data_IF_636662118777
#
_entry.id   IF_636662118777
#
_cell.length_a   1.000
_cell.length_b   1.000
_cell.length_c   1.000
_cell.angle_alpha   90.00
_cell.angle_beta   90.00
_cell.angle_gamma   90.00
#
_symmetry.space_group_name_H-M   'P 1'
#
loop_
_entity.id
_entity.type
_entity.pdbx_description
1 polymer ?
#
# COMPACT_ATOMS: atom_id res chain seq x y z
N UNK A 1 -1.57 -17.23 -12.31
CA UNK A 1 -2.20 -18.07 -11.45
C UNK A 1 -2.23 -17.06 -10.68
N UNK A 2 -3.00 -16.44 -9.78
CA UNK A 2 -2.40 -14.97 -8.02
C UNK A 2 -2.62 -15.95 -6.76
N UNK A 3 -1.39 -16.11 -6.77
CA UNK A 3 -1.09 -15.70 -4.72
C UNK A 3 -1.56 -14.87 -3.93
N UNK A 4 -2.19 -15.29 -3.04
CA UNK A 4 -2.70 -14.19 -2.28
C UNK A 4 -2.99 -14.95 -0.82
N UNK A 5 -2.11 -13.99 0.16
CA UNK A 5 -2.26 -14.40 1.90
C UNK A 5 -3.87 -15.13 2.44
N UNK A 6 -4.35 -14.43 1.80
CA UNK A 6 -5.55 -14.34 2.42
C UNK A 6 -6.72 -15.19 1.36
N UNK A 7 -6.56 -14.99 -0.01
CA UNK A 7 -6.80 -16.66 -0.90
C UNK A 7 -8.32 -15.80 -1.22
N UNK A 8 -8.38 -14.53 -1.02
CA UNK A 8 -9.53 -13.74 -1.53
C UNK A 8 -9.20 -12.47 -2.07
N UNK A 9 -9.67 -12.15 -3.48
CA UNK A 9 -9.47 -10.61 -3.88
C UNK A 9 -9.76 -9.37 -2.63
N UNK A 10 -8.79 -8.25 -2.90
CA UNK A 10 -8.81 -7.35 -2.78
C UNK A 10 -9.28 -7.07 -0.54
N UNK A 11 -8.78 -8.47 -0.05
CA UNK A 11 -8.85 -8.54 1.32
C UNK A 11 -8.20 -7.69 2.28
N UNK A 12 -6.60 -7.50 2.05
CA UNK A 12 -5.91 -6.39 2.51
C UNK A 12 -6.49 -5.02 2.29
N UNK A 13 -6.87 -5.02 1.52
CA UNK A 13 -7.24 -3.27 1.06
C UNK A 13 -8.43 -3.12 1.84
N UNK A 14 -9.58 -4.02 1.59
CA UNK A 14 -10.35 -4.09 2.69
C UNK A 14 -10.62 -3.91 3.78
N UNK A 15 -9.79 -5.00 4.45
CA UNK A 15 -9.17 -4.43 6.03
C UNK A 15 -8.57 -3.45 6.53
N UNK A 16 -7.84 -3.19 5.67
CA UNK A 16 -7.16 -2.08 6.19
C UNK A 16 -7.97 -0.74 5.99
N UNK A 17 -9.24 -0.45 5.27
CA UNK A 17 -9.78 0.05 5.44
C UNK A 17 -11.10 0.28 6.66
N UNK A 18 -11.67 -1.17 6.89
CA UNK A 18 -12.88 -1.48 8.40
C UNK A 18 -11.77 -1.59 9.42
N UNK A 19 -10.56 -1.89 9.44
CA UNK A 19 -9.79 -1.36 10.57
C UNK A 19 -9.54 -0.08 11.18
N UNK A 20 -9.59 0.85 10.10
CA UNK A 20 -9.37 2.41 10.31
C UNK A 20 -10.62 2.84 10.32
N UNK A 21 -11.87 2.20 10.06
CA UNK A 21 -13.12 2.42 10.37
C UNK A 21 -13.83 3.43 9.58
N UNK A 22 -12.98 3.13 8.28
CA UNK A 22 -13.17 3.95 6.91
C UNK A 22 -15.04 3.47 6.56
N UNK A 23 -15.92 4.59 6.40
CA UNK A 23 -17.48 4.53 6.13
C UNK A 23 -17.26 4.48 4.15
N UNK A 24 -16.59 5.97 4.29
CA UNK A 24 -16.52 6.56 2.82
C UNK A 24 -15.25 6.66 2.42
N UNK A 25 -14.88 6.63 0.61
CA UNK A 25 -13.47 7.09 0.37
C UNK A 25 -13.43 7.94 0.15
N UNK A 26 -11.75 8.88 0.26
CA UNK A 26 -11.61 9.85 -0.20
C UNK A 26 -11.72 10.44 -1.86
N UNK A 27 -11.44 8.84 -2.52
CA UNK A 27 -11.60 8.87 -4.15
C UNK A 27 -12.50 9.23 -4.74
N UNK A 28 -13.04 9.97 -5.73
CA UNK A 28 -14.22 10.21 -6.58
C UNK A 28 -14.60 8.70 -7.26
N UNK A 29 -16.42 8.61 -7.62
CA UNK A 29 -16.49 7.81 -8.27
C UNK A 29 -16.28 7.61 -9.31
N UNK A 30 -15.78 8.60 -10.41
CA UNK A 30 -14.81 7.99 -11.81
C UNK A 30 -13.10 7.69 -11.59
N UNK A 31 -12.51 7.32 -10.44
CA UNK A 31 -11.35 6.72 -10.23
C UNK A 31 -11.67 5.94 -9.64
N UNK A 32 -11.99 4.73 -10.79
CA UNK A 32 -11.79 3.47 -10.30
C UNK A 32 -10.72 2.04 -10.80
N UNK A 33 -11.11 1.09 -10.90
CA UNK A 33 -10.10 0.43 -11.67
C UNK A 33 -10.48 0.29 -12.97
N UNK A 34 -11.74 0.15 -13.25
CA UNK A 34 -12.37 0.26 -14.30
C UNK A 34 -12.68 1.22 -15.78
N UNK A 35 -12.18 0.75 -17.00
CA UNK A 35 -12.05 1.45 -17.93
C UNK A 35 -12.66 2.65 -18.12
N UNK A 36 -13.75 2.52 -18.05
CA UNK A 36 -14.93 3.31 -18.19
C UNK A 36 -14.86 4.47 -16.95
N UNK A 37 -14.21 5.39 -17.18
CA UNK A 37 -14.84 6.59 -15.47
C UNK A 37 -16.22 7.02 -15.54
N UNK A 38 -17.58 6.37 -15.73
CA UNK A 38 -18.65 6.26 -15.30
C UNK A 38 -19.26 5.22 -14.62
N UNK A 39 -18.13 4.35 -14.86
CA UNK A 39 -18.54 2.62 -14.87
C UNK A 39 -19.55 2.57 -13.16
N UNK A 40 -18.60 3.37 -11.90
CA UNK A 40 -19.56 3.01 -10.50
C UNK A 40 -21.02 3.74 -10.54
N UNK A 41 -20.65 5.26 -11.07
CA UNK A 41 -21.87 5.82 -11.61
C UNK A 41 -23.14 5.03 -11.80
N UNK A 42 -22.70 4.15 -13.05
CA UNK A 42 -23.78 3.08 -13.79
C UNK A 42 -24.21 2.73 -12.75
N UNK A 43 -22.92 1.46 -12.23
CA UNK A 43 -23.62 0.65 -11.21
C UNK A 43 -24.13 1.33 -10.12
N UNK A 44 -24.01 2.04 -9.59
CA UNK A 44 -24.74 2.60 -8.22
C UNK A 44 -26.33 3.12 -8.89
N UNK A 45 -26.67 3.67 -9.79
CA UNK A 45 -27.94 3.56 -10.55
C UNK A 45 -28.97 2.71 -10.05
N UNK A 46 -28.03 1.00 -11.13
CA UNK A 46 -28.60 0.09 -10.99
C UNK A 46 -29.09 -0.07 -9.49
N UNK A 47 -28.50 -0.02 -8.80
CA UNK A 47 -28.19 -0.61 -7.23
C UNK A 47 -28.92 -0.28 -6.52
N UNK A 48 -29.60 0.74 -6.71
CA UNK A 48 -30.63 1.97 -5.79
C UNK A 48 -29.06 1.98 -4.39
N UNK A 49 -28.17 2.61 -4.48
CA UNK A 49 -27.41 2.71 -3.72
C UNK A 49 -27.13 4.30 -3.69
N UNK A 50 -26.32 4.81 -2.90
CA UNK A 50 -26.34 6.53 -2.38
C UNK A 50 -24.53 6.69 -2.97
N UNK A 51 -24.06 7.58 -3.22
CA UNK A 51 -22.64 8.35 -3.62
C UNK A 51 -22.92 9.30 -2.18
N UNK A 52 -22.24 9.61 -1.73
CA UNK A 52 -22.01 11.29 -1.06
C UNK A 52 -21.22 12.34 -1.30
N UNK A 53 -22.03 13.39 -1.41
CA UNK A 53 -21.73 14.26 -2.53
C UNK A 53 -20.11 14.94 -1.16
N UNK A 54 -19.03 15.50 -1.63
CA UNK A 54 -18.43 16.27 -0.97
C UNK A 54 -18.26 17.46 -1.34
N UNK A 55 -17.66 18.30 -0.62
CA UNK A 55 -17.24 19.71 -0.95
C UNK A 55 -16.50 19.97 -2.52
N UNK A 56 -16.64 20.18 -3.38
CA UNK A 56 -16.29 20.24 -4.65
C UNK A 56 -17.14 19.85 -5.71
N UNK A 57 -18.26 18.96 -5.50
CA UNK A 57 -19.14 18.44 -6.53
C UNK A 57 -18.39 16.97 -6.93
N UNK A 58 -17.62 16.26 -6.41
CA UNK A 58 -17.65 15.30 -7.07
C UNK A 58 -18.25 13.90 -5.75
N UNK A 59 -18.85 13.18 -6.32
CA UNK A 59 -19.51 11.80 -5.20
C UNK A 59 -18.31 10.96 -4.95
N UNK A 60 -18.27 10.87 -4.05
CA UNK A 60 -17.84 9.47 -3.04
C UNK A 60 -18.15 8.29 -2.53
N UNK A 61 -17.46 6.90 -3.22
CA UNK A 61 -17.96 5.58 -2.87
C UNK A 61 -18.27 5.68 -0.83
N UNK A 62 -19.06 4.72 -0.92
CA UNK A 62 -18.56 3.83 0.71
C UNK A 62 -17.95 2.83 -0.08
N UNK A 63 -17.18 2.52 0.95
CA UNK A 63 -16.05 1.01 1.21
C UNK A 63 -17.38 0.23 0.58
N UNK A 64 -18.09 0.00 1.11
CA UNK A 64 -19.12 -1.46 0.50
C UNK A 64 -19.58 -1.32 -0.71
N UNK A 65 -20.11 0.47 -1.35
CA UNK A 65 -20.24 0.28 -2.68
C UNK A 65 -18.82 0.00 -3.98
N UNK A 66 -17.81 0.32 -3.37
CA UNK A 66 -16.93 0.20 -3.85
C UNK A 66 -16.08 -1.61 -4.06
N UNK A 67 -16.17 -1.86 -3.15
CA UNK A 67 -16.26 -3.23 -2.84
C UNK A 67 -16.58 -4.07 -3.67
N UNK A 68 -18.20 -3.96 -3.72
CA UNK A 68 -19.36 -4.60 -4.67
C UNK A 68 -18.74 -4.39 -5.98
N UNK A 69 -18.60 -2.91 -6.16
CA UNK A 69 -18.48 -2.73 -7.94
C UNK A 69 -17.85 -3.47 -8.27
N UNK A 70 -16.38 -3.56 -7.38
CA UNK A 70 -15.08 -4.40 -7.99
C UNK A 70 -14.94 -5.62 -8.15
N UNK A 71 -15.78 -6.54 -6.73
CA UNK A 71 -16.50 -7.81 -7.21
C UNK A 71 -17.41 -8.12 -8.50
N UNK A 72 -17.70 -7.18 -9.25
CA UNK A 72 -18.86 -7.65 -9.63
C UNK A 72 -18.55 -7.22 -11.38
N UNK A 73 -17.93 -6.19 -11.19
CA UNK A 73 -17.32 -5.90 -12.91
C UNK A 73 -16.13 -6.02 -13.21
N UNK A 74 -15.17 -6.21 -12.27
CA UNK A 74 -13.59 -6.41 -12.50
C UNK A 74 -13.21 -8.17 -12.27
N UNK A 75 -13.16 -8.41 -10.68
CA UNK A 75 -13.08 -9.73 -10.14
C UNK A 75 -13.31 -11.02 -10.93
N UNK A 76 -15.14 -10.70 -11.10
CA UNK A 76 -15.70 -11.60 -11.92
C UNK A 76 -15.11 -11.63 -13.50
N UNK A 77 -14.71 -10.49 -14.06
CA UNK A 77 -14.24 -10.68 -15.74
C UNK A 77 -13.10 -11.32 -15.46
N UNK A 78 -12.12 -10.53 -14.37
CA UNK A 78 -10.90 -11.10 -14.26
C UNK A 78 -10.94 -12.77 -13.81
N UNK A 79 -11.26 -13.51 -13.31
CA UNK A 79 -11.76 -15.17 -13.31
C UNK A 79 -12.25 -15.88 -14.49
N UNK A 80 -12.46 -14.99 -15.51
CA UNK A 80 -12.24 -15.58 -16.99
C UNK A 80 -10.73 -16.04 -17.05
N UNK A 81 -10.15 -15.22 -16.92
CA UNK A 81 -8.75 -15.50 -17.81
C UNK A 81 -7.81 -15.69 -16.68
N UNK A 82 -7.77 -16.17 -15.47
CA UNK A 82 -7.22 -16.31 -14.41
C UNK A 82 -6.84 -18.05 -14.07
N UNK A 83 -5.68 -18.30 -14.33
CA UNK A 83 -6.06 -19.99 -14.12
C UNK A 83 -6.16 -20.79 -12.90
N UNK A 84 -6.24 -19.59 -11.69
CA UNK A 84 -6.46 -19.82 -10.22
C UNK A 84 -5.90 -19.02 -9.44
N UNK A 85 -6.96 -18.59 -8.28
CA UNK A 85 -6.77 -17.79 -6.94
C UNK A 85 -5.72 -19.00 -5.80
N UNK A 86 -4.13 -18.93 -5.09
CA UNK A 86 -4.23 -19.92 -4.15
C UNK A 86 -3.73 -19.07 -3.01
N UNK A 87 -4.24 -19.36 -2.35
CA UNK A 87 -4.14 -18.95 -0.56
C UNK A 87 -2.23 -19.59 -0.35
N UNK A 88 -1.97 -18.50 -0.30
CA UNK A 88 -0.36 -19.11 0.37
C UNK A 88 0.40 -17.56 -0.19
N UNK A 89 1.73 -17.27 0.22
CA UNK A 89 2.62 -16.51 0.48
C UNK A 89 3.53 -16.91 -0.36
N UNK A 90 3.95 -15.49 -1.04
CA UNK A 90 5.45 -15.66 -1.80
C UNK A 90 6.63 -15.79 -0.79
N UNK A 91 7.18 -16.15 -0.65
CA UNK A 91 8.89 -16.16 0.04
C UNK A 91 10.31 -16.05 -0.31
N UNK A 92 10.23 -15.97 -1.39
CA UNK A 92 11.31 -16.16 -2.61
C UNK A 92 11.04 -16.17 -3.59
N UNK A 93 11.82 -15.10 -4.63
CA UNK A 93 11.34 -14.74 -6.17
C UNK A 93 13.14 -15.16 -6.42
N UNK A 94 13.63 -15.90 -7.33
CA UNK A 94 14.85 -16.36 -7.44
C UNK A 94 14.70 -15.96 -9.63
N UNK A 95 16.00 -15.37 -9.77
CA UNK A 95 16.36 -16.17 -11.07
C UNK A 95 16.65 -17.01 -11.72
N UNK A 96 16.02 -17.95 -13.12
CA UNK A 96 16.45 -19.21 -13.44
C UNK A 96 16.44 -18.75 -14.77
N UNK A 97 17.74 -19.47 -15.22
CA UNK A 97 17.71 -19.85 -16.83
C UNK A 97 16.74 -21.09 -17.53
N UNK A 98 16.12 -20.50 -18.74
CA UNK A 98 14.91 -21.13 -18.75
C UNK A 98 15.44 -22.11 -19.74
N UNK A 99 15.20 -23.88 -19.45
CA UNK A 99 15.96 -24.85 -20.73
C UNK A 99 14.37 -25.53 -21.18
N UNK A 100 14.56 -25.11 -22.57
CA UNK A 100 13.57 -25.24 -23.75
C UNK A 100 13.34 -27.08 -23.74
N UNK A 101 14.53 -27.62 -23.44
CA UNK A 101 14.49 -29.09 -23.23
C UNK A 101 13.79 -29.97 -22.04
N UNK A 102 13.13 -29.09 -21.25
CA UNK A 102 12.98 -29.14 -19.84
C UNK A 102 11.41 -29.68 -20.25
N UNK A 103 10.90 -30.77 -19.90
CA UNK A 103 9.36 -30.96 -20.30
C UNK A 103 8.57 -30.44 -19.73
N UNK A 104 7.88 -29.78 -20.01
CA UNK A 104 6.79 -28.62 -18.89
C UNK A 104 7.37 -27.62 -18.50
N UNK A 105 8.23 -26.60 -18.92
CA UNK A 105 8.36 -25.47 -18.60
C UNK A 105 7.34 -24.14 -19.77
N UNK A 106 6.66 -24.22 -19.12
CA UNK A 106 5.90 -22.90 -19.69
C UNK A 106 6.50 -21.50 -19.05
N UNK A 107 6.60 -20.53 -19.98
CA UNK A 107 6.90 -19.39 -19.76
C UNK A 107 5.64 -18.69 -19.19
N UNK A 108 5.78 -18.26 -17.99
CA UNK A 108 5.14 -16.89 -16.94
C UNK A 108 5.63 -15.42 -17.04
N UNK A 109 5.60 -14.61 -17.20
CA UNK A 109 5.48 -13.03 -16.59
C UNK A 109 5.31 -13.09 -15.23
N UNK A 110 5.63 -12.67 -13.75
CA UNK A 110 4.98 -12.53 -12.96
C UNK A 110 4.55 -10.82 -13.02
N UNK A 111 3.49 -10.87 -12.31
CA UNK A 111 3.14 -9.47 -11.66
C UNK A 111 3.45 -9.18 -10.14
N UNK A 112 4.30 -8.33 -9.67
CA UNK A 112 4.22 -8.34 -8.50
C UNK A 112 3.95 -6.96 -7.50
N UNK A 113 3.05 -7.20 -6.90
CA UNK A 113 1.99 -5.87 -6.34
C UNK A 113 3.20 -5.91 -4.59
N UNK A 114 3.70 -5.22 -4.57
CA UNK A 114 4.84 -5.24 -3.58
C UNK A 114 3.84 -4.27 -2.16
N UNK A 115 3.22 -5.39 -1.27
CA UNK A 115 2.77 -4.53 0.06
C UNK A 115 3.48 -3.41 0.62
N UNK A 116 2.56 -2.21 1.18
CA UNK A 116 2.83 -1.18 1.78
C UNK A 116 3.87 -1.63 2.53
N UNK A 117 5.15 -1.32 3.05
CA UNK A 117 5.83 -1.52 4.29
C UNK A 117 6.01 -0.21 5.05
N UNK A 118 6.48 -0.31 6.22
CA UNK A 118 6.33 0.65 7.18
C UNK A 118 8.03 0.94 7.24
N UNK A 119 7.57 2.58 7.30
CA UNK A 119 9.44 2.93 7.54
C UNK A 119 9.10 2.17 9.41
N UNK A 120 11.28 2.15 9.20
CA UNK A 120 11.35 1.74 10.61
C UNK A 120 11.55 3.02 11.59
N UNK A 121 9.99 3.41 11.65
CA UNK A 121 10.23 4.63 12.48
C UNK A 121 10.67 4.30 14.14
N UNK A 122 11.75 4.31 14.13
CA UNK A 122 12.39 4.33 15.55
C UNK A 122 11.25 3.25 16.80
N UNK A 123 10.64 2.41 16.52
CA UNK A 123 9.78 1.49 17.49
C UNK A 123 10.97 0.93 18.21
N UNK A 124 12.14 0.25 17.86
CA UNK A 124 13.44 -0.50 18.40
C UNK A 124 13.85 0.08 19.51
N UNK A 125 13.46 1.24 19.78
CA UNK A 125 14.36 1.87 21.11
C UNK A 125 13.69 1.94 22.24
N UNK A 126 12.28 1.66 22.22
CA UNK A 126 11.87 0.69 23.56
C UNK A 126 12.52 0.00 24.25
N UNK A 127 13.68 0.27 25.02
CA UNK A 127 14.78 -0.99 25.07
C UNK A 127 14.23 -1.17 26.98
N UNK A 128 13.53 -1.66 27.24
CA UNK A 128 13.07 -2.21 28.65
C UNK A 128 14.42 -2.38 29.78
N UNK A 129 14.83 -2.46 30.75
CA UNK A 129 15.44 -2.72 31.90
C UNK A 129 16.20 -1.03 32.51
N UNK A 130 15.01 -1.20 33.89
CA UNK A 130 16.00 -1.63 35.22
C UNK A 130 15.68 -2.05 36.16
N UNK A 131 16.19 -2.11 37.29
CA UNK A 131 16.25 -2.92 38.43
C UNK A 131 15.60 -1.85 39.04
N UNK A 132 15.07 -2.03 40.25
CA UNK A 132 14.75 -0.73 41.33
C UNK A 132 15.23 -1.34 42.98
N UNK A 133 15.82 -0.63 43.62
CA UNK A 133 16.28 -1.11 44.82
C UNK A 133 15.70 -1.68 45.62
N UNK A 134 14.07 -1.83 45.43
CA UNK A 134 13.77 -2.76 46.92
C UNK A 134 13.26 -3.71 45.82
N UNK A 135 12.93 -4.12 45.09
CA UNK A 135 13.10 -5.67 44.22
C UNK A 135 11.25 -6.27 44.25
N UNK A 136 10.62 -5.07 44.29
CA UNK A 136 9.17 -5.50 43.61
C UNK A 136 8.83 -4.83 42.43
N UNK A 137 8.50 -5.79 41.43
CA UNK A 137 8.11 -5.45 40.13
C UNK A 137 6.34 -4.85 40.27
N UNK A 138 6.19 -3.42 40.15
CA UNK A 138 5.13 -3.58 39.66
C UNK A 138 5.05 -3.01 38.23
N UNK A 139 4.30 -4.38 37.59
CA UNK A 139 4.45 -4.38 36.14
C UNK A 139 3.74 -3.09 35.74
N UNK A 140 4.39 -2.22 35.21
CA UNK A 140 4.15 -0.69 34.67
C UNK A 140 3.45 -1.10 33.53
N UNK A 141 2.12 -0.62 33.14
CA UNK A 141 1.63 -0.87 32.26
C UNK A 141 2.43 -0.50 30.94
N UNK A 142 2.27 -1.25 29.91
CA UNK A 142 3.21 -0.61 28.67
C UNK A 142 1.92 -0.24 27.61
N UNK A 143 1.92 0.77 27.14
CA UNK A 143 1.02 1.36 26.17
C UNK A 143 1.15 0.61 25.11
N UNK A 144 -0.36 0.09 24.40
CA UNK A 144 -0.33 -0.54 23.35
C UNK A 144 -0.12 0.27 22.05
N UNK A 145 0.94 0.10 21.43
CA UNK A 145 1.94 0.47 20.47
C UNK A 145 1.40 0.04 19.11
N UNK A 146 0.66 0.60 18.28
CA UNK A 146 0.53 0.22 17.09
C UNK A 146 0.81 0.79 15.62
N UNK A 147 1.27 0.67 14.84
CA UNK A 147 1.26 1.64 13.32
C UNK A 147 -0.69 1.10 12.91
N UNK A 148 -0.67 2.07 11.86
CA UNK A 148 -2.48 2.28 11.66
C UNK A 148 -2.66 0.66 10.54
N UNK A 149 -2.01 0.60 9.56
CA UNK A 149 -2.18 -0.82 8.94
C UNK A 149 -2.55 -2.23 10.42
N UNK A 150 -1.85 -2.17 11.28
CA UNK A 150 -2.05 -3.45 12.37
C UNK A 150 -3.07 -2.74 13.28
N UNK A 151 -3.72 -1.89 13.29
CA UNK A 151 -4.80 -0.92 14.03
C UNK A 151 -5.59 -2.24 13.80
N UNK A 152 -6.38 -2.53 14.71
CA UNK A 152 -7.82 -3.11 14.49
C UNK A 152 -8.74 -2.58 15.27
N UNK A 153 -9.45 -1.47 15.02
CA UNK A 153 -10.27 -0.23 15.79
C UNK A 153 -11.39 -1.36 16.69
N UNK A 154 -12.18 -2.55 15.37
CA UNK A 154 -13.32 -3.17 16.24
C UNK A 154 -12.58 -4.18 17.22
N UNK A 155 -11.27 -4.42 17.65
CA UNK A 155 -10.77 -5.21 18.65
C UNK A 155 -9.79 -4.72 19.35
N UNK A 156 -9.24 -3.37 18.93
CA UNK A 156 -8.91 -2.41 20.48
C UNK A 156 -9.88 -1.96 21.08
N UNK A 157 -9.87 -2.12 21.82
CA UNK A 157 -10.85 -1.28 23.39
C UNK A 157 -10.20 -0.22 23.73
N UNK A 158 -10.57 0.65 23.40
CA UNK A 158 -10.09 2.07 23.55
C UNK A 158 -11.20 2.91 24.83
N UNK A 159 -12.33 1.93 25.35
CA UNK A 159 -13.27 2.95 26.51
C UNK A 159 -12.44 2.97 27.61
N UNK A 160 -12.45 4.35 28.30
CA UNK A 160 -12.12 4.50 29.39
C UNK A 160 -10.24 4.66 29.33
N UNK A 161 -9.87 4.75 28.01
CA UNK A 161 -8.71 4.99 27.96
C UNK A 161 -7.98 6.17 27.63
N UNK A 162 -6.74 6.56 27.36
CA UNK A 162 -6.08 7.95 26.98
C UNK A 162 -5.39 7.09 25.63
N UNK A 163 -5.72 7.59 24.32
CA UNK A 163 -5.39 7.62 22.80
C UNK A 163 -4.80 8.03 22.22
N UNK A 164 -3.34 8.57 21.79
CA UNK A 164 -2.46 9.16 21.36
C UNK A 164 -2.66 8.68 20.04
N UNK A 165 -2.57 9.66 18.81
CA UNK A 165 -2.39 9.57 17.40
C UNK A 165 -1.51 10.06 16.85
N UNK A 166 -0.66 9.60 16.19
CA UNK A 166 0.57 10.92 15.55
C UNK A 166 0.21 11.05 14.03
N UNK A 167 0.15 11.49 13.24
CA UNK A 167 -0.18 11.76 11.68
C UNK A 167 -1.13 13.24 11.55
N UNK A 168 -0.92 13.53 10.59
CA UNK A 168 -1.81 14.40 10.04
C UNK A 168 -2.86 14.41 8.88
N UNK A 169 -2.66 12.82 8.41
CA UNK A 169 -3.44 12.62 7.24
C UNK A 169 -5.03 11.66 7.66
N UNK A 170 -5.75 11.90 6.30
CA UNK A 170 -7.15 10.89 6.30
C UNK A 170 -6.52 9.67 7.43
N UNK A 171 -5.81 8.88 7.13
CA UNK A 171 -5.55 7.75 8.12
C UNK A 171 -6.11 8.17 10.03
N UNK A 172 -4.86 9.02 10.19
CA UNK A 172 -4.82 9.66 11.52
C UNK A 172 -6.32 10.54 12.42
N UNK A 173 -6.68 11.24 11.14
CA UNK A 173 -8.37 11.73 11.70
C UNK A 173 -8.77 10.53 11.90
N UNK A 174 -9.47 9.53 11.12
CA UNK A 174 -10.22 8.68 11.23
C UNK A 174 -10.08 7.78 12.37
N UNK A 175 -9.11 7.48 12.57
CA UNK A 175 -8.47 7.00 14.19
C UNK A 175 -9.10 7.87 14.76
N UNK A 176 -8.61 9.19 15.29
CA UNK A 176 -9.07 9.92 16.07
C UNK A 176 -10.34 10.38 16.81
N UNK A 177 -11.06 9.69 15.44
CA UNK A 177 -12.72 10.60 15.75
C UNK A 177 -13.53 8.74 15.97
N UNK A 178 -12.76 8.07 15.62
CA UNK A 178 -12.92 6.47 15.92
C UNK A 178 -12.98 6.39 17.13
N UNK A 179 -11.46 7.07 18.09
CA UNK A 179 -11.42 6.58 19.51
C UNK A 179 -12.00 7.81 20.06
N UNK A 180 -12.55 8.71 19.80
CA UNK A 180 -13.63 9.65 20.26
C UNK A 180 -14.71 9.00 20.16
N UNK A 181 -15.67 8.14 18.92
CA UNK A 181 -16.67 7.46 19.27
C UNK A 181 -17.20 6.31 19.98
N UNK A 182 -15.52 5.51 20.58
CA UNK A 182 -14.97 4.49 21.14
C UNK A 182 -15.34 4.34 22.65
N UNK A 183 -15.23 5.43 22.75
CA UNK A 183 -16.05 6.05 24.38
C UNK A 183 -13.69 6.13 24.99
N UNK A 184 -13.20 6.73 24.32
CA UNK A 184 -11.89 6.83 24.77
C UNK A 184 -12.15 8.33 26.05
N UNK A 185 -11.52 7.80 26.89
CA UNK A 185 -11.43 8.60 27.60
C UNK A 185 -10.81 10.05 27.50
N UNK A 186 -9.75 9.78 26.97
CA UNK A 186 -9.30 11.40 26.41
C UNK A 186 -8.67 10.82 24.88
N UNK A 187 -8.72 11.66 23.97
CA UNK A 187 -8.10 11.47 22.48
C UNK A 187 -6.76 12.55 21.97
N UNK A 188 -5.82 12.16 21.84
CA UNK A 188 -5.18 13.55 21.47
C UNK A 188 -4.69 12.91 20.15
N UNK A 189 -4.62 13.94 19.18
CA UNK A 189 -4.05 13.89 17.67
C UNK A 189 -2.78 14.89 17.74
N UNK A 190 -2.07 14.12 17.33
CA UNK A 190 -0.20 15.16 17.35
C UNK A 190 0.06 15.32 16.08
N UNK A 191 0.53 16.06 15.40
CA UNK A 191 0.68 16.20 13.73
C UNK A 191 2.00 17.33 14.04
N UNK A 192 2.80 17.27 13.49
CA UNK A 192 4.59 17.99 13.00
C UNK A 192 3.70 19.37 11.88
N UNK A 193 2.94 19.26 11.36
CA UNK A 193 2.28 20.62 10.63
C UNK A 193 0.97 20.73 10.83
N UNK A 194 0.67 22.15 10.73
CA UNK A 194 -1.01 22.43 10.16
C UNK A 194 -1.77 21.65 9.31
N UNK A 195 -2.67 20.68 10.22
CA UNK A 195 -3.75 20.06 9.32
C UNK A 195 -3.94 20.82 7.83
N UNK A 196 -4.25 19.95 6.52
CA UNK A 196 -4.47 20.69 5.59
C UNK A 196 -5.98 20.08 5.02
N UNK A 197 -6.61 20.85 4.35
CA UNK A 197 -7.85 20.30 3.45
C UNK A 197 -7.18 19.55 2.06
N UNK A 198 -7.48 18.71 1.63
CA UNK A 198 -7.22 18.42 0.39
C UNK A 198 -8.64 17.33 -0.19
N UNK A 199 -8.74 17.18 -1.46
CA UNK A 199 -9.46 16.09 -1.75
C UNK A 199 -8.71 15.11 -2.08
N UNK A 200 -7.60 15.41 -3.14
CA UNK A 200 -6.89 13.63 -3.37
C UNK A 200 -5.70 13.62 -3.06
N UNK A 201 -5.06 12.63 -3.11
CA UNK A 201 -3.43 12.21 -2.09
C UNK A 201 -2.53 12.76 -3.41
N UNK A 202 -2.66 12.93 -4.28
CA UNK A 202 -2.15 14.19 -5.26
C UNK A 202 -2.63 15.39 -6.13
N UNK A 203 -1.83 16.35 -6.34
CA UNK A 203 -2.29 17.13 -7.19
C UNK A 203 -2.99 16.61 -8.49
N UNK A 204 -4.11 17.47 -8.78
CA UNK A 204 -5.11 17.27 -10.18
C UNK A 204 -4.02 17.39 -11.17
N UNK A 205 -3.02 17.84 -11.31
CA UNK A 205 -2.19 18.12 -12.77
C UNK A 205 -1.73 16.79 -13.15
N UNK A 206 -1.30 16.03 -11.77
CA UNK A 206 -0.52 14.77 -11.91
C UNK A 206 -1.67 13.40 -12.13
N UNK A 207 -2.81 13.19 -12.82
CA UNK A 207 -3.95 12.89 -12.94
C UNK A 207 -4.15 12.99 -15.03
N UNK A 208 -3.06 14.03 -15.47
CA UNK A 208 -3.02 14.36 -16.51
C UNK A 208 -1.84 14.34 -17.28
N UNK A 209 -1.56 14.78 -18.64
CA UNK A 209 -0.05 14.81 -19.24
C UNK A 209 0.36 15.99 -18.88
N UNK A 210 -0.11 17.31 -18.25
CA UNK A 210 0.23 18.35 -17.79
C UNK A 210 1.28 18.63 -17.01
N UNK A 211 1.48 17.61 -16.10
CA UNK A 211 2.84 16.97 -15.35
C UNK A 211 3.01 15.99 -15.19
N UNK A 212 2.90 14.96 -15.93
CA UNK A 212 3.27 13.47 -16.66
C UNK A 212 4.47 13.97 -17.72
N UNK A 213 3.94 14.58 -18.56
CA UNK A 213 5.07 14.81 -19.51
C UNK A 213 6.38 15.03 -19.39
N UNK A 214 6.35 16.53 -18.71
CA UNK A 214 7.83 16.70 -18.28
C UNK A 214 8.62 15.51 -17.09
N UNK A 215 7.44 15.12 -16.27
CA UNK A 215 8.18 14.09 -15.50
C UNK A 215 8.75 12.87 -16.71
N UNK A 216 8.40 12.68 -17.07
CA UNK A 216 8.51 11.74 -18.44
C UNK A 216 9.68 12.05 -18.80
N UNK A 217 9.69 12.75 -19.39
CA UNK A 217 11.39 13.50 -19.82
C UNK A 217 12.39 13.42 -18.83
N UNK A 218 12.43 13.54 -17.95
CA UNK A 218 13.42 13.65 -16.66
C UNK A 218 14.15 12.50 -16.49
N UNK A 219 15.24 12.63 -16.82
CA UNK A 219 16.42 10.92 -16.65
C UNK A 219 17.16 11.02 -15.39
N UNK A 220 16.87 12.27 -14.65
CA UNK A 220 17.42 12.13 -12.59
C UNK A 220 16.39 11.95 -12.11
N UNK A 221 16.56 10.18 -11.80
CA UNK A 221 15.57 9.43 -10.99
C UNK A 221 15.93 9.99 -9.19
N UNK A 222 16.15 11.21 -8.93
CA UNK A 222 16.35 11.48 -7.68
C UNK A 222 15.61 12.67 -7.68
N UNK A 223 15.34 13.35 -8.84
CA UNK A 223 14.45 14.95 -9.33
C UNK A 223 13.13 14.05 -9.20
N UNK A 224 12.87 12.78 -9.70
CA UNK A 224 11.47 12.24 -10.34
C UNK A 224 10.94 11.76 -8.94
N UNK A 225 12.10 11.61 -7.95
CA UNK A 225 11.65 10.95 -7.03
C UNK A 225 11.24 12.17 -6.03
N UNK A 226 11.94 13.22 -5.79
CA UNK A 226 11.76 14.85 -5.29
C UNK A 226 9.75 15.03 -5.66
N UNK A 227 9.71 15.05 -7.07
CA UNK A 227 8.97 15.63 -7.70
C UNK A 227 7.52 15.11 -7.29
N UNK A 228 7.61 13.64 -7.24
CA UNK A 228 6.44 12.80 -6.59
C UNK A 228 6.40 12.84 -5.08
N UNK A 229 7.38 13.44 -3.99
CA UNK A 229 6.98 13.59 -2.92
C UNK A 229 6.32 15.17 -3.07
N UNK A 230 6.70 15.88 -3.39
CA UNK A 230 6.25 17.15 -3.55
C UNK A 230 4.68 17.02 -4.17
N UNK A 231 4.39 16.44 -4.95
CA UNK A 231 3.21 16.48 -6.03
C UNK A 231 2.42 16.38 -4.95
N UNK A 232 2.74 14.85 -4.32
CA UNK A 232 1.56 14.32 -2.89
C UNK A 232 1.24 15.30 -1.48
N UNK A 233 2.17 15.89 -1.59
CA UNK A 233 2.15 17.11 -1.03
C UNK A 233 2.51 16.43 0.77
N UNK A 234 1.88 17.88 1.72
CA UNK A 234 1.87 17.23 2.89
C UNK A 234 0.40 16.11 2.96
N UNK A 235 0.58 15.80 4.23
CA UNK A 235 -0.81 14.71 4.71
C UNK A 235 -1.83 15.74 4.47
N UNK A 236 -2.80 15.20 4.07
CA UNK A 236 -4.01 15.96 4.11
C UNK A 236 -5.41 15.20 4.43
N UNK A 237 -6.43 16.09 4.77
CA UNK A 237 -8.27 15.48 5.20
C UNK A 237 -8.85 15.86 4.32
N UNK A 238 -9.73 14.99 4.12
CA UNK A 238 -11.21 15.90 3.23
C UNK A 238 -11.96 16.61 4.04
N UNK A 239 -12.65 17.43 3.58
CA UNK A 239 -13.48 18.88 4.39
C UNK A 239 -14.56 18.05 5.10
N UNK A 240 -15.06 17.07 4.78
CA UNK A 240 -16.37 16.15 6.03
C UNK A 240 -15.45 16.26 6.65
N UNK A 241 -14.70 15.18 6.81
CA UNK A 241 -13.79 14.73 7.72
C UNK A 241 -12.69 15.66 8.81
N UNK A 242 -12.26 16.63 8.11
CA UNK A 242 -12.16 18.01 8.80
C UNK A 242 -13.62 18.87 10.26
N UNK A 243 -13.97 18.54 9.34
CA UNK A 243 -15.67 19.65 9.92
C UNK A 243 -15.76 18.50 11.00
N UNK A 244 -15.77 17.37 10.91
CA UNK A 244 -15.83 16.14 12.03
C UNK A 244 -14.66 16.30 13.01
N UNK A 245 -13.81 16.70 12.66
CA UNK A 245 -12.31 16.84 14.03
C UNK A 245 -12.36 18.17 14.65
N UNK A 246 -13.33 19.38 13.67
CA UNK A 246 -13.18 20.74 14.32
C UNK A 246 -14.10 20.57 15.31
N UNK A 247 -15.41 19.37 15.01
CA UNK A 247 -16.31 19.44 15.57
C UNK A 247 -16.09 18.90 17.37
N UNK A 248 -15.24 17.83 17.12
CA UNK A 248 -14.55 16.78 18.31
C UNK A 248 -13.66 17.93 19.16
N UNK A 249 -12.97 18.66 18.49
CA UNK A 249 -12.23 19.85 19.12
C UNK A 249 -13.02 20.64 19.95
N UNK A 250 -13.97 21.49 19.28
CA UNK A 250 -15.27 21.96 20.37
C UNK A 250 -15.74 21.54 20.87
N UNK A 251 -16.12 20.04 20.82
CA UNK A 251 -16.34 19.60 22.09
C UNK A 251 -16.03 18.61 23.20
N UNK A 252 -14.42 19.38 23.13
CA UNK A 252 -13.68 18.45 24.27
C UNK A 252 -13.40 17.78 24.02
N UNK A 253 -13.52 16.35 23.07
CA UNK A 253 -13.84 14.63 23.06
C UNK A 253 -12.59 14.75 22.13
N UNK A 254 -11.47 15.74 21.42
CA UNK A 254 -10.31 15.55 21.16
C UNK A 254 -9.66 16.84 21.41
N UNK A 255 -8.17 16.44 21.68
CA UNK A 255 -6.99 17.55 21.49
C UNK A 255 -6.64 17.36 20.87
N UNK A 256 -6.03 18.40 19.98
CA UNK A 256 -5.52 18.72 18.34
C UNK A 256 -4.01 19.65 18.84
N UNK A 257 -2.78 18.74 18.33
CA UNK A 257 -1.72 19.33 19.06
C UNK A 257 -0.83 19.54 17.54
N UNK A 258 -1.39 20.78 16.69
CA UNK A 258 -0.52 20.97 14.96
C UNK A 258 0.83 21.54 15.92
N UNK A 259 2.17 21.60 14.63
CA UNK A 259 3.29 22.09 14.47
C UNK A 259 4.12 21.41 16.24
N UNK A 260 3.89 19.99 16.21
CA UNK A 260 4.73 19.60 17.57
C UNK A 260 4.88 17.93 16.38
N UNK A 261 6.15 17.85 17.07
CA UNK A 261 6.99 16.26 16.75
C UNK A 261 7.09 16.20 18.34
N UNK A 262 7.10 14.17 17.65
CA UNK A 262 6.99 13.29 19.34
C UNK A 262 8.84 13.33 18.67
N UNK A 263 9.10 13.53 20.10
CA UNK A 263 10.87 13.34 20.50
C UNK A 263 11.24 12.07 20.56
N UNK A 264 10.50 11.39 21.55
CA UNK A 264 10.63 9.81 21.64
C UNK A 264 9.65 9.28 22.34
N UNK A 265 9.53 8.12 22.55
CA UNK A 265 9.13 7.01 23.68
C UNK A 265 9.61 7.15 24.73
N UNK A 266 9.29 7.40 26.06
CA UNK A 266 9.98 6.72 26.72
C UNK A 266 8.84 5.89 27.86
N UNK A 267 9.63 4.88 28.95
CA UNK A 267 8.27 4.54 29.78
C UNK A 267 9.00 5.11 31.52
N UNK A 268 10.16 6.19 31.44
CA UNK A 268 10.84 6.76 31.86
C UNK A 268 10.54 8.31 31.83
N UNK A 269 10.02 8.62 33.03
CA UNK A 269 9.37 10.28 33.41
C UNK A 269 11.08 11.14 33.38
N UNK A 270 11.78 11.66 31.82
CA UNK A 270 12.82 12.08 32.15
C UNK A 270 11.98 14.09 31.53
N UNK A 271 12.16 14.45 32.62
CA UNK A 271 11.50 16.28 32.40
C UNK A 271 12.14 16.33 31.10
N UNK A 272 11.42 16.45 29.88
CA UNK A 272 11.33 18.10 29.16
C UNK A 272 9.93 18.17 28.84
N UNK A 273 10.03 19.39 28.43
CA UNK A 273 9.04 20.52 28.61
C UNK A 273 7.41 20.10 28.95
N UNK A 274 7.11 19.11 27.92
CA UNK A 274 5.86 18.60 27.77
C UNK A 274 5.30 16.76 27.74
N UNK A 275 4.71 16.46 28.30
CA UNK A 275 4.74 14.74 28.44
C UNK A 275 3.06 14.25 28.35
N UNK A 276 3.42 13.77 27.09
CA UNK A 276 1.55 13.15 27.04
C UNK A 276 1.33 11.63 27.47
N UNK A 277 0.65 11.70 28.46
CA UNK A 277 0.54 10.25 29.18
C UNK A 277 -0.71 9.22 27.56
N UNK A 278 -0.20 7.91 27.21
CA UNK A 278 -1.16 7.20 26.31
C UNK A 278 -1.27 5.37 26.77
N UNK A 279 -2.20 5.37 27.10
CA UNK A 279 -2.61 3.94 27.11
C UNK A 279 -2.43 3.42 25.76
N UNK A 280 -3.02 3.82 24.54
CA UNK A 280 -2.82 3.31 23.44
C UNK A 280 -2.16 4.61 22.46
N UNK A 281 -1.30 3.55 21.48
CA UNK A 281 -0.71 5.00 20.60
C UNK A 281 -0.32 4.22 19.46
N UNK A 282 -1.41 4.95 18.43
CA UNK A 282 -1.57 4.88 16.76
C UNK A 282 -0.98 5.62 16.73
N UNK A 283 0.36 5.07 15.26
CA UNK A 283 1.17 5.40 14.81
C UNK A 283 0.69 5.39 13.13
N UNK A 284 -0.34 6.71 12.50
CA UNK A 284 -0.59 6.88 11.44
C UNK A 284 -0.01 7.53 10.41
N UNK A 285 1.96 7.81 10.72
CA UNK A 285 2.84 7.99 9.86
C UNK A 285 3.12 8.06 8.19
N UNK A 286 1.91 7.09 7.65
CA UNK A 286 2.27 6.21 6.46
C UNK A 286 2.95 5.65 5.94
N UNK A 287 3.30 4.90 4.86
CA UNK A 287 3.97 4.00 4.75
C UNK A 287 4.83 4.50 3.43
N UNK A 288 5.96 3.72 3.33
CA UNK A 288 6.96 3.63 2.54
C UNK A 288 7.32 2.76 1.87
N UNK A 289 8.54 2.93 0.96
CA UNK A 289 8.37 1.50 0.04
C UNK A 289 9.98 1.59 0.25
N UNK A 290 10.61 0.63 0.42
CA UNK A 290 12.01 0.74 0.69
C UNK A 290 12.22 -1.00 -0.09
N UNK A 291 12.98 -1.05 -1.15
CA UNK A 291 13.34 -2.24 -2.26
C UNK A 291 14.24 -3.02 -1.09
N UNK A 292 15.07 -2.31 -0.36
CA UNK A 292 15.83 -3.16 0.79
C UNK A 292 15.21 -3.73 2.02
N UNK A 293 14.38 -2.94 2.79
CA UNK A 293 13.78 -4.02 3.42
C UNK A 293 13.04 -4.87 3.57
N UNK A 294 12.36 -4.74 2.17
CA UNK A 294 11.12 -6.30 1.30
C UNK A 294 11.70 -7.46 1.23
N UNK A 295 11.82 -8.45 1.66
CA UNK A 295 12.59 -9.72 1.55
C UNK A 295 12.71 -10.10 0.30
N UNK A 296 11.68 -9.81 -0.57
CA UNK A 296 11.79 -10.64 -1.93
C UNK A 296 12.09 -9.55 -2.85
N UNK A 297 12.00 -8.22 -2.82
CA UNK A 297 12.83 -7.64 -3.42
C UNK A 297 14.56 -7.22 -3.14
N UNK A 298 14.85 -7.33 -2.07
CA UNK A 298 16.01 -7.66 -1.66
C UNK A 298 16.96 -8.75 -1.88
N UNK A 299 16.06 -10.11 -2.16
CA UNK A 299 16.80 -11.17 -3.04
C UNK A 299 16.66 -10.99 -4.42
N UNK A 300 16.01 -10.34 -5.16
CA UNK A 300 16.01 -9.80 -6.27
C UNK A 300 16.85 -8.69 -6.79
N UNK A 301 17.50 -7.69 -5.81
CA UNK A 301 18.39 -6.74 -5.92
C UNK A 301 19.60 -7.46 -5.79
N UNK A 302 19.78 -8.26 -4.60
CA UNK A 302 21.12 -9.47 -4.73
C UNK A 302 21.44 -10.45 -6.11
N UNK A 303 20.55 -10.95 -6.78
CA UNK A 303 20.72 -11.88 -7.71
C UNK A 303 20.97 -10.91 -9.12
N UNK A 304 19.86 -9.79 -9.23
CA UNK A 304 19.74 -8.92 -10.71
C UNK A 304 19.94 -7.45 -10.09
N UNK A 305 20.85 -6.27 -9.99
CA UNK A 305 21.43 -5.41 -9.41
C UNK A 305 20.23 -4.11 -10.49
N UNK A 306 19.44 -3.55 -9.84
CA UNK A 306 18.76 -2.44 -10.67
C UNK A 306 19.56 -0.71 -9.95
N UNK A 307 19.67 0.25 -9.81
CA UNK A 307 19.65 1.54 -9.49
C UNK A 307 18.41 1.68 -8.63
N UNK A 308 18.62 1.96 -7.23
CA UNK A 308 17.75 2.00 -5.91
C UNK A 308 17.88 3.58 -5.67
N UNK A 309 16.86 4.40 -5.54
CA UNK A 309 16.82 5.74 -5.35
C UNK A 309 15.48 6.25 -4.21
N UNK A 310 16.13 6.11 -2.60
CA UNK A 310 15.16 6.65 -1.83
C UNK A 310 14.36 5.50 -1.72
N UNK A 311 14.71 3.94 -1.56
CA UNK A 311 14.06 2.71 -1.28
C UNK A 311 13.59 2.55 -2.34
N UNK A 312 13.45 3.19 -3.85
CA UNK A 312 12.47 2.72 -5.04
C UNK A 312 13.46 2.01 -5.80
N UNK A 313 12.85 0.98 -6.53
CA UNK A 313 13.72 0.43 -7.27
C UNK A 313 13.53 1.05 -8.93
N UNK A 314 14.27 1.70 -9.70
CA UNK A 314 14.28 1.77 -10.67
C UNK A 314 13.90 0.71 -11.67
N UNK A 315 13.02 0.83 -12.59
CA UNK A 315 12.03 -0.24 -13.45
C UNK A 315 12.51 0.21 -14.78
N UNK A 316 12.15 -0.55 -15.92
CA UNK A 316 12.29 -0.02 -17.61
C UNK A 316 10.24 0.17 -17.36
N UNK A 317 10.41 2.17 -17.91
CA UNK A 317 9.15 2.85 -18.01
C UNK A 317 8.37 2.31 -18.71
N UNK A 318 9.01 1.31 -20.14
CA UNK A 318 7.71 1.70 -21.13
C UNK A 318 7.11 -0.15 -20.63
N UNK A 319 7.49 -0.77 -19.48
CA UNK A 319 7.02 -2.00 -19.05
C UNK A 319 6.79 -2.10 -17.69
N UNK A 320 7.32 -1.41 -16.97
CA UNK A 320 7.48 -1.94 -15.05
C UNK A 320 8.43 -2.93 -15.00
N UNK A 321 9.26 -3.78 -15.79
CA UNK A 321 10.08 -4.52 -15.56
C UNK A 321 10.96 -4.35 -14.51
N UNK A 322 11.32 -5.47 -13.81
CA UNK A 322 12.95 -4.98 -13.14
C UNK A 322 14.06 -5.30 -14.45
N UNK A 323 15.16 -4.41 -14.48
CA UNK A 323 15.85 -4.86 -15.57
C UNK A 323 16.61 -5.73 -15.71
N UNK A 324 16.14 -6.52 -17.27
CA UNK A 324 17.34 -7.37 -17.50
C UNK A 324 16.43 -8.72 -16.42
N UNK A 325 14.48 -9.00 -16.43
CA UNK A 325 13.79 -9.84 -16.12
C UNK A 325 12.91 -9.84 -16.53
N UNK A 326 11.77 -10.93 -16.42
CA UNK A 326 10.50 -11.19 -17.03
C UNK A 326 9.08 -10.64 -15.81
N UNK A 327 9.54 -9.86 -15.09
CA UNK A 327 9.64 -9.56 -13.60
C UNK A 327 8.78 -8.06 -13.43
N UNK A 328 7.26 -7.92 -13.59
CA UNK A 328 6.55 -6.64 -13.27
C UNK A 328 6.39 -6.03 -12.06
N UNK A 329 6.79 -4.81 -11.57
CA UNK A 329 6.56 -4.72 -10.31
C UNK A 329 5.01 -3.30 -10.57
N UNK A 330 4.30 -3.14 -9.62
CA UNK A 330 3.20 -2.34 -9.52
C UNK A 330 2.67 -2.34 -7.89
N UNK A 331 2.23 -1.14 -8.45
CA UNK A 331 1.98 -0.24 -6.55
C UNK A 331 3.05 0.82 -6.67
N UNK A 332 3.48 1.07 -5.25
CA UNK A 332 4.02 2.24 -4.35
C UNK A 332 5.28 2.03 -5.41
N UNK A 333 6.06 0.47 -5.57
CA UNK A 333 6.80 0.58 -6.10
C UNK A 333 7.68 0.91 -7.34
N UNK A 334 6.39 0.87 -8.06
CA UNK A 334 6.79 1.30 -9.25
C UNK A 334 6.51 3.62 -9.33
N UNK A 335 6.19 3.83 -8.88
CA UNK A 335 6.45 5.34 -8.45
C UNK A 335 7.42 6.17 -9.30
N UNK A 336 9.01 5.17 -9.15
CA UNK A 336 9.63 6.05 -10.05
C UNK A 336 9.29 6.47 -11.81
N UNK A 337 8.63 5.73 -12.27
CA UNK A 337 8.36 5.12 -13.73
C UNK A 337 6.77 5.48 -13.40
N UNK A 338 6.02 5.34 -12.56
CA UNK A 338 4.53 5.82 -13.34
C UNK A 338 4.22 7.12 -12.69
N UNK A 339 4.42 7.26 -11.46
CA UNK A 339 4.69 9.07 -10.94
C UNK A 339 3.93 9.07 -9.57
N UNK A 340 3.36 10.37 -9.12
CA UNK A 340 2.94 10.59 -7.59
C UNK A 340 1.99 9.57 -7.72
N UNK A 341 1.33 9.06 -8.63
CA UNK A 341 -0.36 8.20 -8.43
C UNK A 341 -0.30 6.75 -8.34
N UNK A 342 1.27 6.31 -8.22
CA UNK A 342 1.76 4.89 -7.59
C UNK A 342 0.77 4.54 -6.87
N UNK A 343 0.48 3.49 -6.84
CA UNK A 343 -0.27 2.77 -5.50
C UNK A 343 -1.91 3.66 -5.47
N UNK A 344 -2.33 4.15 -6.23
CA UNK A 344 -3.59 4.56 -5.98
C UNK A 344 -4.89 3.76 -7.23
N UNK A 345 -6.03 3.43 -6.52
CA UNK A 345 -6.98 2.42 -7.19
C UNK A 345 -7.13 3.20 -8.76
N UNK A 346 -6.96 4.23 -9.27
CA UNK A 346 -6.94 4.77 -10.30
C UNK A 346 -5.49 6.02 -10.90
N UNK A 347 -5.13 5.09 -10.90
CA UNK A 347 -3.30 5.92 -12.27
C UNK A 347 -4.30 6.63 -13.43
N UNK A 348 -3.11 7.47 -13.41
CA UNK A 348 -3.83 8.65 -14.41
C UNK A 348 -4.42 8.07 -16.01
N UNK A 349 -5.01 8.65 -16.49
CA UNK A 349 -5.73 7.97 -17.91
C UNK A 349 -4.84 7.65 -18.81
N UNK A 350 -3.66 8.15 -18.67
CA UNK A 350 -2.44 7.80 -20.00
C UNK A 350 -2.08 6.36 -19.47
N UNK A 351 -2.18 5.65 -18.30
CA UNK A 351 -1.40 4.73 -17.64
C UNK A 351 -2.19 3.53 -17.64
N UNK A 352 -4.20 3.81 -18.20
CA UNK A 352 -4.98 2.99 -17.89
C UNK A 352 -4.96 1.48 -19.20
N UNK A 353 -4.72 2.12 -20.15
CA UNK A 353 -4.38 1.62 -21.43
C UNK A 353 -3.06 0.48 -21.73
N UNK A 354 -1.96 0.90 -21.71
CA UNK A 354 -0.50 0.87 -21.84
C UNK A 354 0.38 0.15 -21.30
N UNK A 355 0.49 0.04 -19.96
CA UNK A 355 1.39 -0.20 -19.16
C UNK A 355 0.71 -1.35 -18.92
N UNK A 356 -0.71 -1.63 -17.81
CA UNK A 356 -0.87 -3.33 -17.15
C UNK A 356 -1.64 -3.36 -18.23
N UNK A 357 -2.49 -2.90 -19.38
CA UNK A 357 -2.55 -3.56 -20.26
C UNK A 357 -2.31 -3.99 -21.64
N UNK A 358 -0.28 -4.10 -21.31
CA UNK A 358 0.41 -4.28 -22.62
C UNK A 358 1.61 -5.45 -21.70
N UNK A 359 1.36 -5.41 -20.52
CA UNK A 359 2.07 -5.87 -19.53
C UNK A 359 1.23 -7.41 -19.52
N UNK A 360 -0.58 -7.02 -19.39
CA UNK A 360 -1.45 -8.49 -19.24
C UNK A 360 -1.88 -8.50 -20.85
N UNK A 361 -1.75 -8.13 -21.81
CA UNK A 361 -2.32 -8.45 -22.98
C UNK A 361 -0.75 -8.38 -23.47
N UNK A 362 -0.51 -10.10 -23.06
CA UNK A 362 0.76 -10.60 -23.92
C UNK A 362 0.82 -10.41 -25.81
N UNK A 363 0.77 -9.19 -26.15
CA UNK A 363 0.89 -8.66 -27.94
C UNK A 363 2.25 -9.27 -27.81
N UNK A 364 2.83 -9.50 -28.01
CA UNK A 364 4.77 -9.73 -28.25
C UNK A 364 5.19 -8.27 -28.23
N UNK A 365 5.68 -8.31 -26.74
CA UNK A 365 6.65 -7.54 -26.81
C UNK A 365 8.01 -8.87 -26.61
N UNK A 366 8.53 -8.26 -27.83
CA UNK A 366 10.07 -8.86 -27.52
C UNK A 366 10.97 -8.98 -26.56
N UNK A 367 10.99 -9.67 -25.52
CA UNK A 367 11.50 -10.33 -24.44
C UNK A 367 11.96 -11.57 -24.33
N UNK A 368 13.12 -11.96 -25.09
CA UNK A 368 13.82 -13.99 -25.09
C UNK A 368 14.00 -13.81 -23.47
N UNK A 369 12.72 -14.30 -22.72
CA UNK A 369 13.10 -14.60 -21.43
C UNK A 369 11.64 -14.90 -20.24
N UNK A 370 11.43 -16.35 -19.74
CA UNK A 370 10.67 -17.03 -19.29
C UNK A 370 10.58 -17.08 -17.70
N UNK A 371 9.64 -17.49 -17.39
CA UNK A 371 9.13 -18.36 -15.55
C UNK A 371 8.62 -19.33 -15.18
N UNK A 372 9.32 -20.18 -14.84
CA UNK A 372 8.89 -21.70 -14.18
C UNK A 372 7.23 -21.58 -12.95
N UNK A 373 6.71 -22.38 -13.42
CA UNK A 373 5.37 -22.12 -12.31
C UNK A 373 5.12 -23.70 -12.02
N UNK A 374 5.25 -24.20 -11.42
CA UNK A 374 4.96 -25.69 -11.21
C UNK A 374 3.86 -25.74 -10.64
N UNK A 375 2.80 -26.56 -12.08
CA UNK A 375 1.28 -27.07 -11.63
C UNK A 375 1.94 -28.36 -11.01
N UNK A 376 1.43 -28.57 -9.38
CA UNK A 376 1.00 -30.56 -9.22
C UNK A 376 0.24 -30.59 -9.76
N UNK A 377 0.00 -31.82 -10.53
CA UNK A 377 -0.34 -33.12 -11.25
C UNK A 377 0.36 -34.02 -11.87
N UNK A 378 0.63 -35.20 -10.87
CA UNK A 378 1.07 -36.26 -12.05
C UNK A 378 2.23 -36.31 -12.93
N UNK A 379 3.19 -36.95 -12.37
CA UNK A 379 4.39 -37.33 -13.25
C UNK A 379 3.42 -38.00 -15.13
N UNK A 380 3.97 -38.45 -16.27
CA UNK A 380 4.16 -39.03 -17.02
C UNK A 380 5.07 -38.79 -18.04
N UNK A 381 6.29 -39.09 -18.13
CA UNK A 381 7.32 -39.75 -19.52
C UNK A 381 7.38 -38.71 -20.84
N UNK A 382 8.65 -37.94 -20.47
CA UNK A 382 9.62 -38.65 -22.15
C UNK A 382 10.57 -37.63 -22.35
N UNK A 383 11.82 -37.56 -21.99
CA UNK A 383 13.20 -38.35 -22.88
C UNK A 383 13.54 -37.26 -24.05
N UNK A 384 14.46 -36.90 -23.66
CA UNK A 384 16.04 -36.69 -24.51
C UNK A 384 16.26 -35.25 -25.73
N UNK A 385 17.31 -34.46 -25.33
CA UNK A 385 18.90 -34.23 -26.43
C UNK A 385 18.58 -33.33 -26.83
N UNK A 386 19.07 -32.11 -27.08
CA UNK A 386 20.94 -31.67 -27.18
C UNK A 386 20.99 -30.08 -27.75
N UNK A 387 21.92 -29.40 -26.66
CA UNK A 387 23.03 -28.42 -27.05
C UNK A 387 22.59 -27.13 -27.17
N UNK A 388 23.51 -26.30 -26.16
CA UNK A 388 24.38 -25.31 -26.08
C UNK A 388 24.38 -23.93 -26.90
N UNK A 389 23.40 -22.66 -26.20
CA UNK A 389 24.60 -21.59 -26.17
C UNK A 389 24.04 -20.64 -25.42
N UNK A 390 24.47 -20.01 -24.21
CA UNK A 390 24.28 -18.61 -23.97
C UNK A 390 23.24 -18.15 -23.98
N UNK A 391 22.12 -17.29 -22.71
CA UNK A 391 22.76 -16.69 -21.69
C UNK A 391 21.24 -16.65 -20.38
N UNK A 392 21.26 -16.51 -19.44
CA UNK A 392 20.34 -16.68 -17.78
C UNK A 392 19.48 -15.73 -18.60
N UNK A 393 18.36 -16.02 -18.61
CA UNK A 393 16.80 -15.06 -18.49
C UNK A 393 15.35 -16.21 -18.09
N UNK A 394 15.19 -15.46 -16.52
CA UNK A 394 13.79 -16.20 -15.96
C UNK A 394 14.12 -15.46 -14.37
N UNK A 395 12.70 -16.10 -14.21
CA UNK A 395 12.49 -15.82 -12.55
C UNK A 395 11.65 -17.19 -11.82
N UNK A 396 11.73 -17.61 -11.15
CA UNK A 396 11.44 -18.84 -10.43
C UNK A 396 10.88 -18.38 -8.91
N UNK A 397 9.79 -18.30 -8.82
CA UNK A 397 8.86 -18.53 -7.55
C UNK A 397 8.69 -19.52 -6.35
N UNK A 398 8.91 -19.19 -5.01
CA UNK A 398 8.40 -20.63 -4.14
C UNK A 398 7.34 -19.58 -3.03
N UNK A 399 6.64 -20.50 -2.61
CA UNK A 399 5.67 -20.15 -1.77
C UNK A 399 5.99 -21.05 -0.50
N UNK A 400 5.01 -21.02 0.61
CA UNK A 400 4.72 -21.99 1.86
C UNK A 400 4.39 -23.30 1.59
N UNK A 401 3.49 -23.49 0.16
CA UNK A 401 3.08 -25.03 -0.01
C UNK A 401 4.02 -25.87 -0.64
N UNK A 402 4.87 -25.15 -1.20
CA UNK A 402 5.63 -25.99 -2.17
C UNK A 402 7.09 -26.11 -1.17
N UNK A 403 7.82 -25.28 -0.11
CA UNK A 403 8.59 -25.79 0.56
C UNK A 403 9.57 -25.18 -0.08
#
# INVERSE_FOLDING_TARGET
VCIDQSGQWMSAWKEKHLNIGTQYLRMPANHTPHKSPTALSSFCKLESRELLPTEGASLVPSLQLLEDFCHETIIKSAMAYLQGLIKDSVTAVHPHEYDEDEPGSVPVWPTWVQPDTFPAANAEQASTQLPDANGQQASAKVPLIQHATDVLVSQTDVSGRAVVIVGGGMTSAQLALRACSGGAASTTLICRHKLCVGALDCEVGWFGNKELAPYRANTDHLQRMRMCHTARGSASINATTMTDLHSAVSAGRLQLLEDCEVASSSQQGHRLDECIYADVLWLATGTAVDCLSDPLLSQLQAACPTEIVGGYPVLDDSTLAWPGLPLFLLGRSAMLSIGPAAGMLHPPSCQKNSIIMRTMSCQRMDFDGYIKVYKYKCLARMSRKISERLQIDGVQVRCRACG
#
